data_IF_673004589213
#
_entry.id   IF_673004589213
#
_cell.length_a   1.000
_cell.length_b   1.000
_cell.length_c   1.000
_cell.angle_alpha   90.00
_cell.angle_beta   90.00
_cell.angle_gamma   90.00
#
_symmetry.space_group_name_H-M   'P 1'
#
loop_
_entity.id
_entity.type
_entity.pdbx_description
1 polymer ?
#
# COMPACT_ATOMS: atom_id res chain seq x y z
N UNK A 1 9.94 -3.04 11.17
CA UNK A 1 9.93 -4.69 10.83
C UNK A 1 9.17 -5.82 12.26
N UNK A 2 9.14 -5.32 13.50
CA UNK A 2 8.64 -5.47 14.46
C UNK A 2 6.78 -5.37 14.44
N UNK A 3 6.12 -4.09 13.83
CA UNK A 3 4.77 -4.24 13.30
C UNK A 3 4.69 -4.77 12.25
N UNK A 4 5.62 -5.09 10.68
CA UNK A 4 5.26 -5.88 10.02
C UNK A 4 4.57 -7.30 10.41
N UNK A 5 6.26 -8.04 10.81
CA UNK A 5 5.75 -9.09 11.71
C UNK A 5 4.36 -9.35 12.21
N UNK A 6 4.24 -8.20 12.93
CA UNK A 6 3.00 -8.42 13.92
C UNK A 6 1.67 -8.58 12.78
N UNK A 7 1.62 -7.71 11.92
CA UNK A 7 0.58 -7.60 11.04
C UNK A 7 0.35 -9.07 10.18
N UNK A 8 1.55 -9.45 9.74
CA UNK A 8 1.54 -10.52 9.22
C UNK A 8 0.99 -11.76 9.70
N UNK A 9 1.66 -12.32 10.98
CA UNK A 9 1.25 -12.80 11.66
C UNK A 9 -0.38 -13.16 12.42
N UNK A 10 -0.91 -11.96 12.45
CA UNK A 10 -2.57 -11.72 12.38
C UNK A 10 -3.48 -11.71 11.33
N UNK A 11 -2.34 -11.50 9.79
CA UNK A 11 -2.96 -12.11 8.99
C UNK A 11 -2.56 -13.91 8.58
N UNK A 12 -2.20 -14.59 9.23
CA UNK A 12 -2.09 -15.84 9.18
C UNK A 12 -3.26 -16.58 10.28
N UNK A 13 -3.71 -15.67 11.20
CA UNK A 13 -4.79 -16.46 11.65
C UNK A 13 -5.87 -15.85 11.14
N UNK A 14 -6.39 -14.87 10.87
CA UNK A 14 -7.23 -14.29 9.91
C UNK A 14 -6.93 -13.42 8.66
N UNK A 15 -7.80 -13.26 7.61
CA UNK A 15 -7.53 -12.69 6.44
C UNK A 15 -7.61 -11.21 6.71
N UNK A 16 -7.02 -10.37 6.45
CA UNK A 16 -7.12 -8.67 6.89
C UNK A 16 -6.97 -8.06 5.60
N UNK A 17 -7.61 -7.19 5.89
CA UNK A 17 -7.36 -5.98 5.16
C UNK A 17 -7.01 -4.36 5.68
N UNK A 18 -5.97 -4.41 5.10
CA UNK A 18 -5.20 -2.81 5.94
C UNK A 18 -5.13 -1.99 4.73
N UNK A 19 -5.57 -0.90 4.99
CA UNK A 19 -5.98 0.51 4.60
C UNK A 19 -5.17 1.47 5.00
N UNK A 20 -4.12 2.13 3.94
CA UNK A 20 -3.60 3.12 4.23
C UNK A 20 -3.84 4.47 3.42
N UNK A 21 -4.56 5.21 3.22
CA UNK A 21 -5.20 6.39 3.13
C UNK A 21 -3.77 7.71 2.98
N UNK A 22 -4.54 8.30 1.65
CA UNK A 22 -3.37 9.45 1.35
C UNK A 22 -1.86 9.71 1.76
N UNK A 23 -1.34 8.40 1.07
CA UNK A 23 -0.03 7.34 0.70
C UNK A 23 1.25 8.85 0.71
N UNK A 24 0.35 10.15 -0.28
CA UNK A 24 1.06 11.13 -0.59
C UNK A 24 1.43 12.29 0.81
N UNK A 25 1.20 11.88 1.69
CA UNK A 25 1.56 12.68 3.08
C UNK A 25 2.82 11.55 3.59
N UNK A 26 2.71 10.38 3.88
CA UNK A 26 3.45 9.34 4.12
C UNK A 26 4.59 10.09 3.96
N UNK A 27 5.55 9.31 5.74
CA UNK A 27 6.99 9.54 5.62
C UNK A 27 7.61 8.58 5.29
N UNK A 28 8.78 8.78 5.01
CA UNK A 28 9.96 7.39 4.29
C UNK A 28 9.72 5.91 5.24
N UNK A 29 9.71 6.47 6.10
CA UNK A 29 9.13 4.95 7.32
C UNK A 29 8.30 4.46 7.07
N UNK A 30 7.73 5.11 6.53
CA UNK A 30 6.04 4.46 6.59
C UNK A 30 5.76 3.79 4.90
N UNK A 31 6.27 4.51 4.27
CA UNK A 31 6.96 4.42 3.00
C UNK A 31 7.54 2.80 2.75
N UNK A 32 8.50 3.00 3.66
CA UNK A 32 9.30 1.10 4.04
C UNK A 32 8.40 0.22 4.55
N UNK A 33 7.52 0.65 5.34
CA UNK A 33 6.60 -0.44 5.91
C UNK A 33 5.58 -1.22 5.18
N UNK A 34 5.15 -0.02 3.71
CA UNK A 34 4.27 -0.29 3.25
C UNK A 34 4.73 -1.65 2.41
N UNK A 35 6.29 -1.14 1.88
CA UNK A 35 7.04 -2.05 0.93
C UNK A 35 6.87 -3.58 1.07
N UNK A 36 7.42 -3.23 2.27
CA UNK A 36 7.47 -4.57 3.26
C UNK A 36 6.46 -5.58 3.42
N UNK A 37 5.12 -4.99 3.51
CA UNK A 37 3.79 -5.59 3.63
C UNK A 37 3.45 -5.78 2.27
N UNK A 38 4.09 -5.41 0.67
CA UNK A 38 3.21 -5.36 -0.10
C UNK A 38 3.98 -6.54 -0.98
N UNK A 39 4.66 -6.68 -0.09
CA UNK A 39 5.97 -7.76 -0.75
C UNK A 39 5.56 -9.09 -0.10
N UNK A 40 4.86 -9.30 0.85
CA UNK A 40 4.50 -10.39 2.08
C UNK A 40 3.06 -10.65 1.49
N UNK A 41 2.23 -9.73 1.27
CA UNK A 41 0.90 -10.13 0.61
C UNK A 41 0.77 -11.12 -0.37
N UNK A 42 1.63 -11.37 -1.00
CA UNK A 42 1.43 -12.44 -1.93
C UNK A 42 1.92 -13.62 -1.81
N UNK A 43 1.91 -13.79 -0.25
CA UNK A 43 1.94 -15.44 0.02
C UNK A 43 1.35 -15.07 1.65
N UNK A 44 0.61 -14.33 1.69
CA UNK A 44 -0.37 -13.78 3.25
C UNK A 44 -1.78 -13.99 2.96
N UNK A 45 -3.09 -14.10 3.93
CA UNK A 45 -4.18 -13.57 3.73
C UNK A 45 -4.57 -11.90 4.12
N UNK A 46 -3.35 -11.09 3.78
CA UNK A 46 -3.35 -9.65 3.50
C UNK A 46 -3.84 -8.97 2.14
N UNK A 47 -4.99 -8.51 2.72
CA UNK A 47 -5.14 -7.07 1.29
C UNK A 47 -4.59 -5.89 1.91
N UNK A 48 -3.54 -5.29 1.09
CA UNK A 48 -3.45 -3.86 1.26
C UNK A 48 -3.89 -3.36 0.54
N UNK A 49 -4.85 -1.74 1.07
CA UNK A 49 -5.25 -0.81 0.08
C UNK A 49 -4.36 0.52 0.39
N UNK A 50 -4.31 1.27 -1.13
CA UNK A 50 -3.27 2.53 -0.48
C UNK A 50 -4.19 3.54 -1.22
N UNK A 51 -4.58 4.30 -0.94
CA UNK A 51 -4.93 5.70 -1.40
C UNK A 51 -3.80 6.72 -1.58
N UNK A 52 -3.94 7.27 -3.19
CA UNK A 52 -2.94 8.06 -2.98
C UNK A 52 -3.64 9.50 -3.96
N UNK A 53 -3.66 10.58 -3.51
CA UNK A 53 -4.22 11.92 -4.25
C UNK A 53 -3.59 12.59 -5.23
N UNK A 54 -4.05 11.96 -6.36
CA UNK A 54 -2.94 12.09 -7.52
C UNK A 54 -3.27 13.75 -7.81
N UNK A 55 -4.12 14.34 -7.25
CA UNK A 55 -4.07 15.85 -7.21
C UNK A 55 -2.90 16.65 -6.39
N UNK A 56 -2.56 16.19 -5.77
CA UNK A 56 -1.24 16.59 -4.90
C UNK A 56 0.12 16.68 -4.95
N UNK A 57 1.15 17.81 -4.84
CA UNK A 57 2.22 18.12 -5.62
C UNK A 57 3.24 16.32 -5.10
N UNK A 58 2.96 15.56 -4.06
CA UNK A 58 3.45 15.46 -3.44
C UNK A 58 3.33 13.95 -4.03
N UNK A 59 2.22 14.00 -4.39
CA UNK A 59 2.16 12.24 -5.17
C UNK A 59 3.27 12.66 -6.47
N UNK A 60 3.81 13.09 -7.10
CA UNK A 60 4.70 12.61 -7.64
C UNK A 60 6.31 12.72 -7.27
N UNK A 61 6.13 12.57 -6.08
CA UNK A 61 7.35 12.25 -5.61
C UNK A 61 7.37 10.78 -5.32
N UNK A 62 6.10 10.60 -5.07
CA UNK A 62 5.58 8.65 -5.36
C UNK A 62 5.70 7.97 -6.17
N UNK A 63 5.93 8.34 -7.24
CA UNK A 63 5.81 7.89 -9.02
C UNK A 63 6.91 6.69 -9.09
N UNK A 64 8.18 7.33 -8.90
CA UNK A 64 9.13 5.78 -8.76
C UNK A 64 9.12 4.46 -7.48
N UNK A 65 8.64 5.04 -6.57
CA UNK A 65 7.64 4.20 -5.14
C UNK A 65 6.76 3.31 -5.97
N UNK A 66 5.58 4.15 -6.50
CA UNK A 66 4.73 3.25 -6.78
C UNK A 66 4.92 2.33 -7.95
N UNK A 67 5.89 2.91 -9.00
CA UNK A 67 6.43 1.97 -10.29
C UNK A 67 7.73 0.64 -9.54
N UNK A 68 8.33 0.94 -8.65
CA UNK A 68 8.79 -0.54 -7.95
C UNK A 68 7.45 -1.13 -7.19
N UNK A 69 6.51 -0.83 -6.32
CA UNK A 69 6.10 -1.38 -5.86
C UNK A 69 4.96 -2.20 -6.56
N UNK A 70 4.68 -2.17 -8.15
CA UNK A 70 4.15 -2.42 -9.48
C UNK A 70 5.03 -3.86 -9.57
N UNK A 71 6.25 -3.47 -9.79
CA UNK A 71 6.99 -4.12 -10.42
C UNK A 71 7.22 -5.84 -9.61
N UNK A 72 7.71 -5.02 -8.22
CA UNK A 72 7.70 -6.06 -7.24
C UNK A 72 6.82 -7.24 -6.33
N UNK A 73 5.26 -6.42 -6.85
CA UNK A 73 4.42 -7.11 -6.01
C UNK A 73 2.77 -7.16 -6.83
N UNK A 74 1.90 -8.02 -7.00
CA UNK A 74 0.95 -8.09 -7.31
C UNK A 74 0.29 -7.05 -6.52
N UNK A 75 0.18 -5.88 -7.63
CA UNK A 75 -0.66 -4.95 -7.28
C UNK A 75 -1.60 -4.43 -8.57
N UNK A 76 -2.90 -3.75 -8.26
CA UNK A 76 -3.90 -3.86 -9.01
C UNK A 76 -3.90 -2.02 -8.92
N UNK A 77 -3.93 -1.33 -9.29
CA UNK A 77 -3.98 0.06 -10.21
C UNK A 77 -5.69 0.16 -10.40
N UNK A 78 -6.31 1.40 -9.97
CA UNK A 78 -8.00 1.53 -9.79
C UNK A 78 -7.70 3.16 -9.47
N UNK A 79 -7.71 3.74 -10.77
CA UNK A 79 -7.94 5.10 -11.18
C UNK A 79 -9.42 5.61 -10.45
N UNK A 80 -9.69 5.95 -9.57
CA UNK A 80 -11.16 6.82 -9.45
C UNK A 80 -11.47 7.83 -9.96
N UNK A 81 -12.93 7.87 -10.59
CA UNK A 81 -13.38 8.73 -11.55
C UNK A 81 -14.62 9.19 -10.15
N UNK A 82 -14.92 10.41 -9.83
CA UNK A 82 -16.38 10.72 -9.34
C UNK A 82 -17.43 9.77 -10.01
N UNK A 83 -18.26 9.19 -8.91
CA UNK A 83 -19.48 8.61 -9.59
C UNK A 83 -20.16 9.59 -10.37
N UNK A 84 -20.67 9.65 -11.28
CA UNK A 84 -21.78 10.32 -12.02
C UNK A 84 -22.73 10.44 -10.72
N UNK A 85 -23.49 12.73 -11.07
CA UNK A 85 -24.62 12.39 -9.96
C UNK A 85 -25.62 11.63 -10.68
#
# INVERSE_FOLDING_TARGET
RRVTEALIDAAADSPMVVAFEDIDLADDSSLVLLRALAQRAASTALLLVLTVNAAQTNASRLAGWLNTLVSESRVTLLEMTPISP
#
